data_IF_721158680840
#
_entry.id   IF_721158680840
#
_cell.length_a   1.000
_cell.length_b   1.000
_cell.length_c   1.000
_cell.angle_alpha   90.00
_cell.angle_beta   90.00
_cell.angle_gamma   90.00
#
_symmetry.space_group_name_H-M   'P 1'
#
loop_
_entity.id
_entity.type
_entity.pdbx_description
1 polymer ?
#
# COMPACT_ATOMS: atom_id res chain seq x y z
N UNK A 1 7.48 2.75 -10.11
CA UNK A 1 6.67 2.85 -9.32
C UNK A 1 5.23 2.38 -10.14
N UNK A 2 5.36 1.30 -8.85
CA UNK A 2 3.65 1.24 -9.26
C UNK A 2 2.23 1.40 -8.78
N UNK A 3 1.48 2.58 -9.65
CA UNK A 3 0.44 2.74 -9.14
C UNK A 3 -0.91 2.21 -9.31
N UNK A 4 -1.08 2.00 -8.03
CA UNK A 4 -2.38 0.89 -7.75
C UNK A 4 -4.05 1.45 -7.59
N UNK A 5 -3.90 3.02 -7.89
CA UNK A 5 -4.80 3.62 -7.97
C UNK A 5 -5.77 4.18 -6.17
N UNK A 6 -7.20 4.06 -6.37
CA UNK A 6 -7.84 4.01 -5.20
C UNK A 6 -8.02 2.75 -4.65
N UNK A 7 -7.10 2.38 -3.44
CA UNK A 7 -7.52 1.43 -3.12
C UNK A 7 -7.15 1.09 -1.19
N UNK A 8 -7.66 0.11 -0.67
CA UNK A 8 -7.60 -0.12 0.81
C UNK A 8 -6.26 -0.06 1.28
N UNK A 9 -5.66 0.22 2.16
CA UNK A 9 -4.30 0.46 2.77
C UNK A 9 -3.83 -1.54 2.92
N UNK A 10 -4.93 -1.96 3.21
CA UNK A 10 -4.17 -3.36 3.36
C UNK A 10 -3.66 -4.05 1.77
N UNK A 11 -4.68 -3.37 0.73
CA UNK A 11 -4.37 -3.35 -1.07
C UNK A 11 -2.60 -3.03 -0.89
N UNK A 12 -2.38 -1.74 -0.24
CA UNK A 12 -0.76 -1.84 -0.56
C UNK A 12 0.02 -2.72 0.38
N UNK A 13 -0.01 -2.99 1.83
CA UNK A 13 0.38 -4.59 2.40
C UNK A 13 0.26 -5.69 1.27
N UNK A 14 -1.06 -6.19 0.60
CA UNK A 14 -0.90 -6.99 -0.16
C UNK A 14 0.18 -7.07 -1.33
N UNK A 15 -0.24 -5.91 -2.13
CA UNK A 15 0.79 -5.35 -3.35
C UNK A 15 2.25 -5.75 -2.54
N UNK A 16 2.74 -5.18 -1.58
CA UNK A 16 4.34 -5.46 -1.60
C UNK A 16 4.62 -6.61 -1.43
N UNK A 17 3.83 -7.67 -1.04
CA UNK A 17 4.61 -8.99 -0.81
C UNK A 17 4.11 -9.54 -2.52
N UNK A 18 2.46 -9.66 -3.06
CA UNK A 18 2.63 -10.12 -4.30
C UNK A 18 3.40 -9.86 -5.08
N UNK A 19 3.85 -8.82 -5.40
CA UNK A 19 4.56 -7.90 -6.49
C UNK A 19 6.00 -8.08 -6.06
N UNK A 20 6.73 -8.69 -5.06
CA UNK A 20 7.70 -8.57 -4.14
C UNK A 20 8.59 -7.15 -4.34
N UNK A 21 8.00 -6.29 -4.37
CA UNK A 21 8.68 -5.26 -4.39
C UNK A 21 9.05 -4.28 -2.66
N UNK A 22 9.96 -3.36 -3.15
CA UNK A 22 10.57 -2.97 -1.65
C UNK A 22 9.89 -2.34 -1.09
N UNK A 23 9.01 -1.59 -0.93
CA UNK A 23 8.03 -1.03 0.09
C UNK A 23 6.57 -0.84 -1.20
N UNK A 24 5.70 -0.03 -0.55
CA UNK A 24 4.48 0.66 -0.45
C UNK A 24 4.20 1.55 0.02
N UNK A 25 3.68 3.29 -0.69
CA UNK A 25 3.39 4.07 0.48
C UNK A 25 1.63 4.03 -0.22
N UNK A 26 0.67 4.46 1.10
CA UNK A 26 -0.36 4.66 0.91
C UNK A 26 -1.02 6.15 1.42
N UNK A 27 -1.42 6.88 0.32
CA UNK A 27 -2.12 8.33 1.00
C UNK A 27 -3.26 8.47 1.47
N UNK A 28 -3.43 8.47 2.93
CA UNK A 28 -4.28 8.42 3.29
C UNK A 28 -4.46 9.09 4.83
N UNK A 29 -5.31 9.38 5.17
CA UNK A 29 -5.87 10.07 6.58
C UNK A 29 -6.67 9.30 7.62
N UNK A 30 -6.99 7.72 7.04
CA UNK A 30 -7.94 6.55 7.39
C UNK A 30 -9.08 6.97 7.76
N UNK A 31 -9.41 7.73 9.30
CA UNK A 31 -11.01 8.18 9.47
C UNK A 31 -10.89 9.50 9.33
N UNK A 32 -9.79 10.31 9.42
CA UNK A 32 -9.54 11.71 9.97
C UNK A 32 -10.57 12.47 9.13
N UNK A 33 -10.67 13.44 9.43
CA UNK A 33 -11.95 14.59 8.73
C UNK A 33 -11.16 14.76 6.94
N UNK A 34 -12.39 15.06 6.49
CA UNK A 34 -11.89 15.36 4.83
C UNK A 34 -10.57 16.72 4.50
N UNK A 35 -10.21 17.20 5.69
CA UNK A 35 -9.24 18.10 5.18
C UNK A 35 -7.95 17.62 6.09
N UNK A 36 -8.05 16.56 6.28
CA UNK A 36 -6.49 15.71 6.88
C UNK A 36 -5.97 14.60 5.94
N UNK A 37 -4.57 14.69 5.85
CA UNK A 37 -4.23 13.87 4.58
C UNK A 37 -2.48 13.33 5.34
N UNK A 38 -1.97 12.14 4.72
CA UNK A 38 -0.92 11.46 5.13
C UNK A 38 -0.24 10.25 4.83
N UNK A 39 0.49 9.99 4.96
CA UNK A 39 1.04 8.34 4.48
C UNK A 39 1.28 7.20 5.53
N UNK A 40 1.12 6.18 5.15
CA UNK A 40 1.72 4.98 5.58
C UNK A 40 2.60 4.43 4.68
N UNK A 41 3.77 4.06 5.19
CA UNK A 41 5.07 3.31 4.47
C UNK A 41 5.02 1.85 4.83
N UNK A 42 5.20 1.20 3.94
CA UNK A 42 5.52 -0.14 4.40
C UNK A 42 6.53 -0.66 3.64
N UNK A 43 7.25 -1.55 4.15
CA UNK A 43 8.47 -2.24 3.54
C UNK A 43 8.03 -3.90 3.15
N UNK A 44 9.61 -4.63 2.38
CA UNK A 44 9.30 -5.36 1.93
C UNK A 44 8.54 -6.75 2.62
N UNK A 45 7.53 -7.07 1.35
CA UNK A 45 6.71 -8.50 3.00
C UNK A 45 6.05 -7.74 3.27
N UNK A 46 5.19 -6.66 3.73
CA UNK A 46 4.04 -6.29 4.09
C UNK A 46 4.29 -5.72 5.50
N UNK A 47 5.54 -5.08 5.74
CA UNK A 47 6.04 -5.01 6.85
C UNK A 47 5.85 -3.36 7.33
N UNK A 48 4.97 -2.72 8.49
CA UNK A 48 4.53 -1.34 8.59
C UNK A 48 6.24 -0.74 8.59
N UNK A 49 6.07 0.02 8.23
CA UNK A 49 7.45 0.97 8.61
C UNK A 49 7.16 2.24 9.75
N UNK A 50 7.34 2.05 11.32
CA UNK A 50 7.36 2.75 12.59
C UNK A 50 8.64 3.46 13.00
N UNK A 51 8.39 4.54 13.49
CA UNK A 51 9.46 5.49 14.22
C UNK A 51 10.45 4.44 14.80
N UNK A 52 10.60 3.35 15.00
CA UNK A 52 11.66 2.41 15.24
C UNK A 52 12.26 1.45 14.59
N UNK A 53 11.20 1.83 13.53
CA UNK A 53 11.78 0.38 12.34
C UNK A 53 12.06 1.47 10.86
N UNK A 54 12.42 2.59 11.02
CA UNK A 54 12.75 3.46 9.84
C UNK A 54 12.28 4.82 9.42
N UNK A 55 11.06 5.62 10.07
CA UNK A 55 10.44 6.53 9.62
C UNK A 55 11.38 7.45 10.23
N UNK A 56 11.91 7.71 11.53
CA UNK A 56 12.73 8.57 12.08
C UNK A 56 14.19 8.90 10.75
N UNK A 57 14.71 7.40 10.12
CA UNK A 57 15.80 7.38 8.81
C UNK A 57 14.71 8.47 7.66
N UNK A 58 13.73 8.37 7.04
CA UNK A 58 12.75 8.94 6.37
C UNK A 58 12.77 10.08 6.86
N UNK A 59 12.52 10.49 8.02
CA UNK A 59 12.66 12.03 8.44
C UNK A 59 13.67 12.65 8.46
N UNK A 60 14.76 11.81 8.72
CA UNK A 60 16.09 12.48 8.33
C UNK A 60 16.87 12.90 7.54
N UNK A 61 16.25 11.88 6.41
CA UNK A 61 16.70 12.47 5.28
C UNK A 61 15.84 13.64 4.34
N UNK A 62 14.58 13.57 4.51
CA UNK A 62 13.92 14.27 4.06
C UNK A 62 13.93 15.96 4.61
N UNK A 63 14.61 15.72 5.71
CA UNK A 63 15.00 16.73 6.40
C UNK A 63 16.25 17.78 6.29
N UNK A 64 17.38 16.92 5.62
CA UNK A 64 18.69 17.27 5.32
C UNK A 64 18.90 17.30 4.00
N UNK A 65 17.58 17.24 2.92
CA UNK A 65 17.01 17.55 1.43
C UNK A 65 18.25 17.31 0.66
N UNK A 66 19.15 16.32 1.27
CA UNK A 66 20.52 16.10 0.32
C UNK A 66 20.50 15.03 -0.45
N UNK A 67 19.75 15.47 -1.63
CA UNK A 67 18.76 14.32 -2.30
C UNK A 67 20.17 14.16 -4.04
N UNK A 68 20.91 13.07 -4.56
CA UNK A 68 21.64 13.12 -5.75
C UNK A 68 20.90 13.83 -6.61
N UNK A 69 20.96 14.33 -7.35
CA UNK A 69 20.57 14.46 -9.14
C UNK A 69 19.95 13.86 -9.57
N UNK A 70 18.76 13.80 -10.40
CA UNK A 70 18.56 12.60 -11.19
C UNK A 70 19.27 12.53 -12.18
N UNK A 71 19.63 10.91 -12.31
CA UNK A 71 20.59 10.18 -13.42
C UNK A 71 19.75 9.60 -14.65
N UNK A 72 19.24 10.58 -15.35
CA UNK A 72 18.41 10.43 -16.58
C UNK A 72 19.15 9.01 -17.25
N UNK A 73 20.20 8.43 -17.08
CA UNK A 73 20.30 7.21 -17.93
C UNK A 73 19.72 6.10 -16.54
N UNK A 74 19.46 6.13 -15.88
CA UNK A 74 18.96 5.34 -14.53
C UNK A 74 17.47 5.89 -14.16
N UNK A 75 16.60 6.63 -14.93
CA UNK A 75 15.72 7.13 -14.52
C UNK A 75 14.53 6.07 -14.79
N UNK A 76 14.03 5.87 -13.23
CA UNK A 76 12.75 4.68 -13.20
C UNK A 76 11.29 5.10 -14.24
N UNK A 77 10.80 4.44 -14.16
CA UNK A 77 9.18 4.17 -14.57
C UNK A 77 8.12 3.82 -14.06
N UNK A 78 7.07 5.24 -14.18
CA UNK A 78 5.47 4.78 -13.61
C UNK A 78 5.08 3.96 -14.30
N UNK A 79 3.73 3.34 -13.98
CA UNK A 79 2.52 2.39 -14.07
C UNK A 79 1.67 2.34 -13.36
N UNK A 80 1.11 2.40 -14.04
CA UNK A 80 -1.15 2.41 -13.38
C UNK A 80 -1.28 1.08 -13.36
N UNK A 81 -1.49 -0.02 -12.56
CA UNK A 81 -2.02 -1.28 -12.74
C UNK A 81 -3.31 -1.65 -11.51
N UNK A 82 -3.75 -2.75 -11.58
CA UNK A 82 -4.75 -2.94 -10.62
C UNK A 82 -4.31 -4.49 -10.48
N UNK A 83 -4.51 -4.60 -9.06
CA UNK A 83 -4.44 -6.09 -8.33
C UNK A 83 -5.53 -6.29 -7.49
N UNK A 84 -6.33 -6.07 -7.86
CA UNK A 84 -7.78 -6.27 -6.90
C UNK A 84 -8.19 -7.57 -7.22
N UNK A 85 -8.36 -7.95 -8.44
CA UNK A 85 -8.75 -9.70 -9.12
C UNK A 85 -7.77 -10.28 -8.22
N UNK A 86 -6.35 -10.39 -8.12
CA UNK A 86 -5.29 -10.89 -7.35
C UNK A 86 -5.47 -10.60 -6.14
N UNK A 87 -6.05 -9.63 -5.16
CA UNK A 87 -6.16 -9.38 -4.34
C UNK A 87 -7.43 -10.48 -3.63
N UNK A 88 -9.00 -10.21 -4.06
CA UNK A 88 -10.07 -11.10 -3.83
C UNK A 88 -9.22 -12.43 -3.80
N UNK A 89 -9.02 -13.07 -4.93
CA UNK A 89 -8.27 -14.33 -5.01
C UNK A 89 -7.85 -15.04 -4.22
N UNK A 90 -7.02 -13.84 -3.32
CA UNK A 90 -5.87 -14.39 -2.34
C UNK A 90 -6.45 -14.32 -1.02
N UNK A 91 -8.09 -13.49 -0.91
CA UNK A 91 -8.72 -13.59 0.42
C UNK A 91 -9.44 -14.66 0.12
N UNK A 92 -9.97 -14.95 -0.78
CA UNK A 92 -10.88 -16.39 -1.22
C UNK A 92 -10.11 -17.91 -0.74
N UNK A 93 -8.62 -17.60 -1.25
CA UNK A 93 -7.59 -19.04 -0.37
C UNK A 93 -8.15 -19.14 0.89
N UNK A 94 -8.01 -18.16 1.84
CA UNK A 94 -8.21 -18.83 3.42
C UNK A 94 -9.37 -19.45 3.56
N UNK A 95 -10.28 -19.33 2.90
CA UNK A 95 -11.88 -20.07 2.79
C UNK A 95 -11.93 -21.01 1.44
N UNK A 96 -13.21 -22.24 2.38
CA UNK A 96 -13.04 -23.02 1.35
C UNK A 96 -14.96 -22.22 0.91
N UNK A 97 -15.21 -21.67 -0.29
CA UNK A 97 -16.00 -20.95 -0.60
C UNK A 97 -17.54 -21.73 -0.83
N UNK A 98 -17.54 -23.19 -1.04
CA UNK A 98 -18.44 -24.00 -1.18
C UNK A 98 -18.79 -23.96 0.83
N UNK A 99 -18.62 -23.83 1.21
CA UNK A 99 -18.51 -23.76 3.05
C UNK A 99 -20.00 -22.31 2.88
N UNK A 100 -20.05 -21.64 1.83
CA UNK A 100 -21.06 -20.25 1.97
C UNK A 100 -22.15 -20.52 1.71
N UNK A 101 -23.39 -20.24 2.68
CA UNK A 101 -24.46 -20.34 2.91
C UNK A 101 -25.27 -19.11 1.72
N UNK A 102 -26.07 -19.29 1.33
CA UNK A 102 -26.97 -17.95 0.94
C UNK A 102 -27.48 -16.47 2.10
N UNK A 103 -26.85 -15.71 2.41
CA UNK A 103 -26.55 -14.56 3.20
C UNK A 103 -27.50 -13.54 2.88
N UNK A 104 -28.25 -12.75 3.64
CA UNK A 104 -28.55 -11.09 3.64
C UNK A 104 -27.78 -10.31 4.01
N UNK A 105 -27.42 -9.68 3.28
CA UNK A 105 -25.71 -9.23 3.66
C UNK A 105 -26.34 -7.30 3.73
N UNK A 106 -25.80 -6.50 4.85
CA UNK A 106 -25.87 -4.83 3.79
C UNK A 106 -24.85 -4.47 4.86
N UNK A 107 -24.11 -3.94 3.47
CA UNK A 107 -22.59 -3.46 3.61
C UNK A 107 -22.68 -1.83 3.53
N UNK A 108 -22.13 -1.44 4.88
CA UNK A 108 -21.71 0.31 4.68
C UNK A 108 -20.37 0.45 4.99
N UNK A 109 -19.27 0.90 3.68
CA UNK A 109 -18.20 0.98 3.65
C UNK A 109 -17.64 1.94 4.05
N UNK A 110 -18.01 3.23 4.87
CA UNK A 110 -18.19 4.25 5.70
C UNK A 110 -18.34 4.99 4.84
#
# INVERSE_FOLDING_TARGET
VLDIGMSGTEEIYFATFHLGVDGGIEVTASHNPMDYNGMKLVREGARPISGDTGLRDVQRLAEAGDFPPVNDAARGSYRQISLRDAYIDHLLAYISVNNLTPLKLVVNSG
#
